data_IF_957753057384
#
_entry.id   IF_957753057384
#
_cell.length_a   1.000
_cell.length_b   1.000
_cell.length_c   1.000
_cell.angle_alpha   90.00
_cell.angle_beta   90.00
_cell.angle_gamma   90.00
#
_symmetry.space_group_name_H-M   'P 1'
#
loop_
_entity.id
_entity.type
_entity.pdbx_description
1 polymer ?
#
# COMPACT_ATOMS: atom_id res chain seq x y z
N UNK A 1 13.35 -7.65 21.53
CA UNK A 1 11.94 -8.93 20.80
C UNK A 1 10.51 -8.15 20.66
N UNK A 2 10.45 -6.82 21.29
CA UNK A 2 8.79 -6.40 20.78
C UNK A 2 8.33 -6.08 19.68
N UNK A 3 9.80 -5.25 19.08
CA UNK A 3 9.37 -4.55 17.58
C UNK A 3 9.09 -5.86 16.70
N UNK A 4 9.80 -7.25 16.79
CA UNK A 4 9.84 -7.95 15.73
C UNK A 4 8.50 -8.51 15.99
N UNK A 5 7.66 -8.91 16.94
CA UNK A 5 5.93 -9.20 17.37
C UNK A 5 5.36 -8.38 16.86
N UNK A 6 5.77 -7.05 16.62
CA UNK A 6 4.48 -6.09 16.08
C UNK A 6 4.80 -6.32 14.80
N UNK A 7 6.03 -6.38 14.03
CA UNK A 7 6.79 -6.60 12.56
C UNK A 7 5.69 -8.11 11.70
N UNK A 8 5.84 -8.89 13.08
CA UNK A 8 5.19 -10.20 12.15
C UNK A 8 3.90 -10.24 12.13
N UNK A 9 2.90 -9.55 13.16
CA UNK A 9 1.57 -9.56 13.09
C UNK A 9 1.19 -8.19 12.28
N UNK A 10 1.90 -7.13 11.78
CA UNK A 10 1.66 -6.20 10.75
C UNK A 10 1.78 -6.42 9.36
N UNK A 11 2.65 -7.72 9.43
CA UNK A 11 3.07 -8.40 8.00
C UNK A 11 2.02 -9.47 7.64
N UNK A 12 1.18 -10.23 8.59
CA UNK A 12 0.05 -10.98 8.46
C UNK A 12 -1.15 -10.21 7.69
N UNK A 13 -1.26 -8.97 8.37
CA UNK A 13 -2.33 -7.86 8.61
C UNK A 13 -2.00 -6.78 6.72
N UNK A 14 -0.63 -7.09 6.27
CA UNK A 14 -0.26 -6.25 4.81
C UNK A 14 -0.86 -7.82 3.98
N UNK A 15 -0.96 -8.57 4.02
CA UNK A 15 -1.35 -9.86 3.06
C UNK A 15 -2.71 -9.63 2.53
N UNK A 16 -3.86 -9.18 3.09
CA UNK A 16 -5.51 -8.99 2.75
C UNK A 16 -5.16 -7.76 1.92
N UNK A 17 -4.25 -6.52 2.42
CA UNK A 17 -4.09 -5.70 2.03
C UNK A 17 -3.70 -5.59 0.67
N UNK A 18 -2.13 -6.61 0.62
CA UNK A 18 -1.79 -6.62 -0.77
C UNK A 18 -2.79 -7.57 -2.19
N UNK A 19 -3.48 -8.59 -1.53
CA UNK A 19 -4.18 -9.01 -2.05
C UNK A 19 -5.68 -8.30 -2.63
N UNK A 20 -6.03 -7.11 -1.79
CA UNK A 20 -6.91 -6.59 -2.31
C UNK A 20 -6.57 -5.47 -3.53
N UNK A 21 -5.13 -5.35 -3.23
CA UNK A 21 -4.30 -4.03 -4.46
C UNK A 21 -3.96 -4.73 -5.02
N UNK A 22 -3.56 -6.02 -4.92
CA UNK A 22 -3.33 -7.17 -6.34
C UNK A 22 -4.22 -7.38 -6.77
N UNK A 23 -5.73 -7.26 -6.57
CA UNK A 23 -6.91 -7.47 -7.46
C UNK A 23 -7.18 -6.70 -8.22
N UNK A 24 -7.50 -5.33 -7.71
CA UNK A 24 -7.44 -4.27 -8.39
C UNK A 24 -5.94 -3.57 -9.41
N UNK A 25 -5.36 -3.75 -9.18
CA UNK A 25 -3.82 -4.20 -9.76
C UNK A 25 -4.56 -4.82 -11.51
N UNK A 26 -4.96 -6.09 -11.00
CA UNK A 26 -5.53 -7.10 -12.36
C UNK A 26 -6.78 -6.43 -12.82
N UNK A 27 -7.67 -5.89 -12.23
CA UNK A 27 -8.78 -5.14 -12.96
C UNK A 27 -8.77 -4.07 -13.54
N UNK A 28 -7.29 -3.29 -13.32
CA UNK A 28 -6.76 -2.36 -14.51
C UNK A 28 -6.54 -2.15 -14.80
N UNK A 29 -5.77 -3.30 -14.95
CA UNK A 29 -4.43 -3.79 -16.33
C UNK A 29 -4.90 -3.76 -17.54
N UNK A 30 -6.31 -4.03 -17.87
CA UNK A 30 -6.50 -3.81 -19.57
C UNK A 30 -7.04 -2.36 -19.77
N UNK A 31 -7.73 -1.68 -18.50
CA UNK A 31 -7.97 -0.03 -19.42
C UNK A 31 -7.40 0.84 -19.15
N UNK A 32 -5.74 0.29 -18.28
CA UNK A 32 -4.29 0.94 -18.39
C UNK A 32 -3.66 0.67 -19.42
N UNK A 33 -3.91 0.22 -20.01
CA UNK A 33 -3.23 -0.63 -21.30
C UNK A 33 -3.55 -0.13 -22.38
N UNK A 34 -4.89 0.46 -21.84
CA UNK A 34 -5.44 1.26 -23.32
C UNK A 34 -5.57 2.78 -22.95
N UNK A 35 -4.89 3.19 -22.18
CA UNK A 35 -5.22 4.64 -21.34
C UNK A 35 -3.58 5.10 -20.48
N UNK A 36 -2.33 5.44 -21.25
CA UNK A 36 -1.66 5.76 -20.85
C UNK A 36 -1.75 6.60 -19.37
N UNK A 37 -2.50 7.51 -19.17
CA UNK A 37 -2.56 8.19 -18.36
C UNK A 37 -2.51 7.54 -16.97
N UNK A 38 -3.33 5.95 -17.17
CA UNK A 38 -3.56 5.46 -15.67
C UNK A 38 -2.24 4.26 -15.74
N UNK A 39 -1.31 4.48 -16.24
CA UNK A 39 0.26 3.88 -15.50
C UNK A 39 0.60 3.61 -14.76
N UNK A 40 0.91 5.10 -14.37
CA UNK A 40 0.96 5.82 -12.80
C UNK A 40 0.37 5.02 -11.77
N UNK A 41 -0.80 5.15 -12.19
CA UNK A 41 -1.84 4.58 -10.99
C UNK A 41 -1.69 3.08 -10.67
N UNK A 42 -1.48 2.58 -12.14
CA UNK A 42 -1.39 0.79 -12.18
C UNK A 42 0.35 0.29 -11.62
N UNK A 43 1.10 1.80 -11.57
CA UNK A 43 2.49 0.93 -10.94
C UNK A 43 2.23 1.46 -9.66
N UNK A 44 2.15 2.47 -8.90
CA UNK A 44 1.60 3.09 -7.22
C UNK A 44 0.82 1.37 -6.75
N UNK A 45 -0.42 0.87 -7.37
CA UNK A 45 -1.10 -0.31 -7.08
C UNK A 45 0.05 -1.38 -6.81
N UNK A 46 0.42 -1.90 -8.27
CA UNK A 46 1.48 -2.93 -7.83
C UNK A 46 2.52 -2.77 -6.99
N UNK A 47 3.27 -1.64 -6.96
CA UNK A 47 4.12 -1.62 -5.61
C UNK A 47 3.86 -1.87 -4.69
N UNK A 48 2.91 -1.81 -3.75
CA UNK A 48 2.07 -2.19 -2.78
C UNK A 48 2.47 -3.98 -2.78
N UNK A 49 1.58 -4.10 -3.64
CA UNK A 49 1.66 -5.77 -3.99
C UNK A 49 2.63 -6.69 -3.81
N UNK A 50 4.16 -5.91 -4.62
CA UNK A 50 5.61 -6.05 -4.55
C UNK A 50 6.02 -6.14 -3.63
N UNK A 51 5.62 -4.79 -2.64
CA UNK A 51 6.13 -4.76 -1.65
C UNK A 51 5.74 -5.56 -0.24
N UNK A 52 4.34 -5.79 -0.47
CA UNK A 52 3.99 -7.12 0.76
C UNK A 52 4.97 -8.23 0.17
N UNK A 53 4.55 -9.13 -1.01
CA UNK A 53 5.31 -10.32 -0.80
C UNK A 53 6.72 -10.21 -0.38
N UNK A 54 7.30 -9.05 -1.43
CA UNK A 54 9.03 -9.08 -0.80
C UNK A 54 8.78 -8.73 0.59
N UNK A 55 8.28 -7.82 1.46
CA UNK A 55 9.20 -7.90 2.97
C UNK A 55 8.13 -9.13 3.85
N UNK A 56 6.92 -9.22 3.19
CA UNK A 56 6.89 -11.12 4.01
C UNK A 56 7.65 -12.42 3.43
N UNK A 57 8.06 -12.25 2.48
CA UNK A 57 9.12 -13.44 2.40
C UNK A 57 10.81 -13.04 2.85
N UNK A 58 10.78 -12.07 3.14
CA UNK A 58 11.79 -11.75 4.19
C UNK A 58 11.98 -12.02 5.83
N UNK A 59 10.92 -11.76 6.22
CA UNK A 59 10.20 -12.49 7.43
C UNK A 59 10.38 -13.49 7.60
N UNK A 60 9.54 -14.11 6.28
CA UNK A 60 8.92 -15.94 6.73
C UNK A 60 10.35 -16.67 6.17
N UNK A 61 11.17 -16.45 5.31
CA UNK A 61 12.27 -16.95 4.75
C UNK A 61 13.68 -16.46 5.25
N UNK A 62 13.71 -15.36 5.59
CA UNK A 62 14.82 -14.45 6.21
C UNK A 62 14.81 -14.62 7.60
N UNK A 63 14.12 -14.10 8.48
CA UNK A 63 14.07 -13.69 9.89
C UNK A 63 13.72 -15.18 10.71
N UNK A 64 12.74 -15.81 10.28
CA UNK A 64 12.01 -17.13 11.11
C UNK A 64 13.11 -18.10 10.62
N UNK A 65 13.41 -18.10 9.83
CA UNK A 65 14.35 -19.66 9.00
C UNK A 65 15.90 -19.31 9.41
N UNK A 66 15.97 -17.75 9.57
CA UNK A 66 17.54 -17.74 10.00
C UNK A 66 18.25 -17.36 8.85
N UNK A 67 17.54 -17.90 7.92
CA UNK A 67 18.83 -18.13 6.39
C UNK A 67 18.94 -16.60 5.79
N UNK A 68 20.40 -17.22 4.64
CA UNK A 68 20.33 -15.93 4.10
C UNK A 68 19.56 -15.60 2.76
N UNK A 69 19.35 -14.25 2.51
CA UNK A 69 18.26 -13.42 1.75
C UNK A 69 19.31 -13.27 0.70
N UNK A 70 18.71 -12.89 -0.68
CA UNK A 70 19.68 -12.65 -1.73
C UNK A 70 19.72 -10.98 -1.80
N UNK A 71 20.82 -10.01 -2.20
CA UNK A 71 20.67 -8.88 -2.05
C UNK A 71 19.66 -8.33 -2.68
N UNK A 72 19.27 -8.81 -3.86
CA UNK A 72 18.47 -7.85 -4.52
C UNK A 72 17.13 -7.99 -3.62
N UNK A 73 16.80 -9.47 -3.14
CA UNK A 73 15.56 -9.24 -2.51
C UNK A 73 15.41 -7.39 -1.43
N UNK A 74 16.70 -7.46 -0.93
CA UNK A 74 16.75 -5.98 -0.08
C UNK A 74 16.65 -4.60 -0.59
N UNK A 75 16.69 -4.90 -2.17
CA UNK A 75 16.80 -3.81 -3.35
C UNK A 75 15.02 -3.76 -3.41
N UNK A 76 14.49 -4.90 -3.75
CA UNK A 76 12.94 -4.96 -4.05
C UNK A 76 12.45 -4.16 -2.55
N UNK A 77 12.55 -4.84 -1.93
CA UNK A 77 11.78 -4.24 -0.44
C UNK A 77 11.75 -2.66 -0.46
N UNK A 78 13.18 -2.22 -0.43
CA UNK A 78 13.61 -0.76 -0.08
C UNK A 78 13.09 -0.18 -1.40
N UNK A 79 13.10 -0.33 -2.55
CA UNK A 79 12.13 0.87 -3.71
C UNK A 79 10.76 0.51 -3.73
N UNK A 80 9.90 -0.89 -3.22
CA UNK A 80 8.47 -0.52 -3.04
C UNK A 80 8.61 -0.25 -1.81
N UNK A 81 9.10 -0.17 -0.64
CA UNK A 81 8.83 0.32 0.33
C UNK A 81 8.69 2.18 0.28
N UNK A 82 9.42 3.29 -0.14
CA UNK A 82 9.16 3.92 -0.61
C UNK A 82 8.35 4.16 -1.48
N UNK A 83 8.06 4.10 -2.16
CA UNK A 83 6.69 3.98 -3.10
C UNK A 83 5.71 3.40 -2.00
N UNK A 84 5.47 2.61 -1.71
CA UNK A 84 4.50 2.56 -0.92
C UNK A 84 4.55 3.37 0.20
N UNK A 85 5.14 4.00 0.78
CA UNK A 85 5.25 5.03 1.51
C UNK A 85 4.79 6.35 1.48
N UNK A 86 5.23 6.85 -0.18
CA UNK A 86 4.14 7.60 -0.88
C UNK A 86 2.82 7.56 -0.86
N UNK A 87 2.38 6.50 -1.10
CA UNK A 87 1.05 5.94 -1.07
C UNK A 87 0.58 6.07 -0.23
N UNK A 88 1.10 5.77 0.89
CA UNK A 88 0.33 5.88 2.33
C UNK A 88 0.00 7.01 2.61
N UNK A 89 1.18 8.08 2.57
CA UNK A 89 1.05 9.49 2.97
C UNK A 89 -0.17 9.90 2.04
N UNK A 90 0.00 10.14 0.81
CA UNK A 90 -1.45 10.32 -0.24
C UNK A 90 -2.90 9.52 0.38
N UNK A 91 -3.03 8.58 0.36
CA UNK A 91 -3.94 8.14 1.37
C UNK A 91 -4.07 9.11 2.53
N UNK A 92 -3.32 8.82 3.53
CA UNK A 92 -3.80 9.71 4.64
C UNK A 92 -4.28 10.62 4.64
N UNK A 93 -3.33 12.07 3.64
CA UNK A 93 -4.13 13.31 3.38
C UNK A 93 -5.64 13.35 2.81
N UNK A 94 -5.68 12.43 1.64
CA UNK A 94 -6.94 11.85 1.08
C UNK A 94 -8.14 11.97 2.38
N UNK A 95 -7.70 11.06 2.98
CA UNK A 95 -8.86 10.28 3.84
C UNK A 95 -8.51 11.58 4.83
N UNK A 96 -8.40 12.49 5.60
CA UNK A 96 -8.10 13.40 6.35
C UNK A 96 -8.94 14.71 5.94
N UNK A 97 -8.75 14.79 4.59
CA UNK A 97 -9.45 15.73 3.94
C UNK A 97 -10.88 15.72 4.17
N UNK A 98 -11.46 14.54 3.33
CA UNK A 98 -12.33 13.88 3.08
C UNK A 98 -13.29 13.87 4.73
N UNK A 99 -12.74 13.41 5.61
CA UNK A 99 -13.28 13.12 7.11
C UNK A 99 -13.28 14.66 8.03
N UNK A 100 -12.30 15.63 7.12
CA UNK A 100 -12.61 17.03 7.48
C UNK A 100 -13.54 18.04 6.99
N UNK A 101 -14.12 17.41 5.99
CA UNK A 101 -14.95 18.61 5.51
C UNK A 101 -15.95 18.27 5.77
N UNK A 102 -16.82 20.05 6.48
CA UNK A 102 -18.32 20.09 7.07
C UNK A 102 -19.16 19.24 5.95
N UNK A 103 -20.39 19.45 6.23
CA UNK A 103 -21.53 18.86 5.41
C UNK A 103 -21.72 19.46 4.27
N UNK A 104 -21.91 20.75 3.75
CA UNK A 104 -22.00 21.65 2.88
C UNK A 104 -20.53 21.43 1.98
N UNK A 105 -19.75 21.57 2.23
CA UNK A 105 -18.92 21.30 1.79
C UNK A 105 -18.24 19.80 0.85
N UNK A 106 -18.77 19.05 1.44
CA UNK A 106 -19.03 17.94 1.43
C UNK A 106 -19.77 17.79 0.16
N UNK A 107 -21.05 17.98 0.36
CA UNK A 107 -22.63 17.87 0.03
C UNK A 107 -21.78 18.21 -1.83
N UNK A 108 -20.97 19.64 -2.15
CA UNK A 108 -20.93 20.63 -2.93
C UNK A 108 -19.53 19.45 -3.75
N UNK A 109 -18.77 18.85 -3.54
CA UNK A 109 -17.90 17.65 -3.91
C UNK A 109 -18.76 16.63 -4.69
N UNK A 110 -19.96 16.09 -3.84
CA UNK A 110 -20.36 14.78 -4.38
C UNK A 110 -21.17 15.30 -5.80
N UNK A 111 -21.74 16.71 -5.63
CA UNK A 111 -22.47 17.05 -6.63
C UNK A 111 -21.51 17.80 -8.08
N UNK A 112 -20.16 18.34 -8.11
CA UNK A 112 -19.59 18.11 -8.81
C UNK A 112 -18.57 17.47 -9.62
N UNK A 113 -18.56 15.43 -8.29
CA UNK A 113 -18.59 14.62 -9.21
C UNK A 113 -19.58 13.66 -9.94
N UNK A 114 -20.79 13.76 -9.63
CA UNK A 114 -22.11 13.38 -9.87
C UNK A 114 -21.96 14.30 -11.54
N UNK A 115 -21.87 15.49 -11.55
CA UNK A 115 -22.00 15.84 -12.78
C UNK A 115 -20.50 15.83 -13.77
N UNK A 116 -19.44 15.37 -13.38
CA UNK A 116 -18.30 15.01 -14.14
C UNK A 116 -18.42 13.49 -14.60
N UNK A 117 -19.30 12.69 -13.94
CA UNK A 117 -19.82 11.40 -14.54
C UNK A 117 -21.27 10.71 -15.81
N UNK A 118 -20.48 11.20 -16.89
CA UNK A 118 -22.17 11.63 -17.78
C UNK A 118 -23.39 10.32 -18.00
N UNK A 119 -22.61 8.99 -17.31
CA UNK A 119 -23.01 7.74 -17.09
C UNK A 119 -22.90 7.39 -15.83
N UNK A 120 -23.80 7.74 -14.56
CA UNK A 120 -24.43 7.50 -13.31
C UNK A 120 -25.56 7.04 -13.72
N UNK A 121 -26.15 6.00 -13.02
CA UNK A 121 -27.52 5.58 -13.11
C UNK A 121 -27.88 6.62 -12.43
N UNK A 122 -28.83 7.04 -13.36
CA UNK A 122 -30.27 7.87 -12.69
C UNK A 122 -30.67 7.24 -11.64
N UNK A 123 -30.94 7.95 -10.44
CA UNK A 123 -31.07 7.82 -9.19
C UNK A 123 -30.66 7.18 -8.00
N UNK A 124 -28.96 7.60 -8.16
CA UNK A 124 -28.33 7.26 -7.28
C UNK A 124 -28.41 8.43 -6.07
N UNK A 125 -28.62 8.07 -4.60
CA UNK A 125 -29.03 9.42 -4.08
C UNK A 125 -28.03 9.62 -3.29
N UNK A 126 -27.55 11.47 -3.21
CA UNK A 126 -26.58 12.11 -3.03
C UNK A 126 -26.06 11.80 -1.78
N UNK A 127 -27.00 11.21 -0.43
CA UNK A 127 -26.84 10.60 0.53
C UNK A 127 -25.79 9.70 0.81
N UNK A 128 -25.86 8.79 -0.40
CA UNK A 128 -25.32 7.41 -0.51
C UNK A 128 -24.03 7.52 -1.08
N UNK A 129 -23.86 8.42 -1.55
CA UNK A 129 -22.76 8.99 -2.06
C UNK A 129 -21.69 9.47 -1.12
N UNK A 130 -22.07 10.12 -0.53
CA UNK A 130 -21.63 11.17 0.48
C UNK A 130 -21.11 10.29 1.74
N UNK A 131 -22.10 8.72 2.41
CA UNK A 131 -21.71 8.04 3.17
C UNK A 131 -20.81 6.90 2.72
N UNK A 132 -20.97 6.48 1.35
CA UNK A 132 -19.87 5.80 0.54
C UNK A 132 -18.30 6.51 1.03
N UNK A 133 -18.45 7.98 0.37
CA UNK A 133 -17.19 8.52 0.28
C UNK A 133 -16.45 8.66 2.27
N UNK A 134 -17.12 8.46 2.85
CA UNK A 134 -16.90 8.82 3.95
C UNK A 134 -16.02 7.35 4.58
N UNK A 135 -16.91 6.58 4.03
CA UNK A 135 -16.90 5.00 4.65
C UNK A 135 -15.41 4.88 3.72
N UNK A 136 -15.36 4.77 2.25
CA UNK A 136 -13.82 4.85 1.63
C UNK A 136 -12.65 5.48 2.95
N UNK A 137 -13.02 6.54 2.97
CA UNK A 137 -12.36 7.90 3.43
C UNK A 137 -11.68 7.06 4.54
N UNK A 138 -12.35 6.38 5.97
CA UNK A 138 -12.41 5.68 6.80
C UNK A 138 -11.45 4.87 6.77
N UNK A 139 -11.61 3.95 5.58
CA UNK A 139 -11.05 2.66 5.28
C UNK A 139 -9.26 2.88 5.06
N UNK A 140 -9.05 3.98 3.76
CA UNK A 140 -7.96 4.29 3.40
C UNK A 140 -7.28 5.04 4.04
N UNK A 141 -7.50 6.00 5.56
CA UNK A 141 -7.18 6.20 6.73
C UNK A 141 -6.39 4.64 7.16
N UNK A 142 -7.22 3.77 7.94
CA UNK A 142 -7.01 2.62 8.17
C UNK A 142 -5.66 1.96 7.76
N UNK A 143 -5.71 1.92 6.41
CA UNK A 143 -5.09 1.48 5.58
C UNK A 143 -3.40 2.12 5.74
N UNK A 144 -3.47 3.41 5.10
CA UNK A 144 -2.64 4.32 5.62
C UNK A 144 -1.60 4.21 6.31
N UNK A 145 -1.98 4.06 7.65
CA UNK A 145 -1.60 3.97 9.12
C UNK A 145 -0.85 2.68 8.82
N UNK A 146 -1.71 1.76 8.61
CA UNK A 146 -0.82 -0.08 8.78
C UNK A 146 0.12 0.22 7.40
N UNK A 147 0.35 0.81 6.33
CA UNK A 147 1.19 0.60 5.19
C UNK A 147 2.61 1.34 5.41
N UNK A 148 2.52 2.30 6.43
CA UNK A 148 3.34 3.50 6.89
C UNK A 148 3.79 2.81 7.96
N UNK A 149 3.27 2.64 9.34
CA UNK A 149 3.81 1.83 10.37
C UNK A 149 4.88 0.16 9.95
N UNK A 150 3.97 -0.17 8.73
CA UNK A 150 5.05 -1.22 8.18
C UNK A 150 6.17 -0.88 7.59
N UNK A 151 6.01 -0.19 6.56
CA UNK A 151 7.28 0.31 5.83
C UNK A 151 8.38 0.81 7.02
N UNK A 152 8.14 1.72 7.84
CA UNK A 152 9.35 1.76 9.05
C UNK A 152 9.48 1.09 9.99
N UNK A 153 8.98 -0.05 10.24
CA UNK A 153 9.39 -1.38 10.94
C UNK A 153 9.91 -2.39 10.06
N UNK A 154 9.84 -2.88 8.88
CA UNK A 154 10.63 -3.26 7.52
C UNK A 154 11.73 -2.84 7.55
N UNK A 155 12.29 -0.87 7.07
CA UNK A 155 12.71 -0.20 6.83
C UNK A 155 14.13 -0.75 8.05
N UNK A 156 13.79 -0.88 9.59
CA UNK A 156 14.37 -0.92 10.95
C UNK A 156 14.74 -2.52 11.06
N UNK A 157 14.11 -3.29 10.42
CA UNK A 157 14.34 -4.89 10.37
C UNK A 157 15.40 -4.93 8.96
N UNK A 158 15.18 -4.63 7.72
CA UNK A 158 16.62 -4.48 7.09
C UNK A 158 18.06 -4.33 7.51
N UNK A 159 17.63 -3.21 8.56
CA UNK A 159 19.47 -2.85 9.02
C UNK A 159 19.19 -3.60 10.38
N UNK A 160 18.41 -4.68 10.84
CA UNK A 160 19.23 -5.04 11.96
C UNK A 160 19.36 -6.48 11.68
N UNK A 161 18.68 -6.85 11.01
CA UNK A 161 18.79 -8.37 9.91
C UNK A 161 19.56 -8.01 8.72
N UNK A 162 20.24 -6.91 9.06
CA UNK A 162 21.42 -6.70 7.58
C UNK A 162 22.38 -7.75 6.91
N UNK A 163 23.06 -8.86 8.30
CA UNK A 163 23.85 -9.67 7.99
C UNK A 163 23.32 -11.12 7.32
N UNK A 164 21.70 -11.39 7.32
CA UNK A 164 21.58 -11.70 6.30
C UNK A 164 21.36 -11.58 4.62
N UNK A 165 22.35 -10.67 4.18
CA UNK A 165 22.19 -10.22 2.60
C UNK A 165 23.50 -10.06 2.14
N UNK A 166 24.41 -10.40 3.44
CA UNK A 166 26.27 -10.52 3.51
C UNK A 166 26.33 -11.74 2.67
N UNK A 167 26.97 -11.38 1.35
CA UNK A 167 28.08 -12.88 1.07
C UNK A 167 29.05 -13.00 1.54
N UNK A 168 29.36 -14.49 2.27
CA UNK A 168 30.51 -14.34 2.54
C UNK A 168 31.81 -14.10 1.63
N UNK A 169 33.00 -13.03 2.11
CA UNK A 169 34.21 -13.17 1.16
C UNK A 169 34.73 -14.71 1.66
N UNK A 170 35.22 -15.34 0.34
CA UNK A 170 35.53 -16.22 0.06
C UNK A 170 36.88 -15.71 0.62
N UNK A 171 37.96 -15.84 1.35
CA UNK A 171 39.12 -16.39 1.51
C UNK A 171 39.70 -16.88 1.02
N UNK A 172 40.31 -17.22 -0.36
CA UNK A 172 40.92 -18.20 -1.05
C UNK A 172 42.49 -17.58 -0.93
N UNK A 173 43.21 -17.93 0.84
CA UNK A 173 44.03 -17.93 0.57
C UNK A 173 44.88 -18.48 -0.47
#
# INVERSE_FOLDING_TARGET
MRSLKIFRVLSYIMLPIGALFGLITLLTLIPALMNPSMWLMLFLFASIVIYTFTSFKFLNNGIERNARCKPSLKDWIKVNAYVSLVIGGMFFINAIGILSLGPVALSDLVTQMIESQPNLPKGMRPDLIISLLKTVAGCMLVISIIVIAHVILTLGMLKKFGHLFTIPSNHSS
#
